data_IF_981350338045
#
_entry.id   IF_981350338045
#
_cell.length_a   1.000
_cell.length_b   1.000
_cell.length_c   1.000
_cell.angle_alpha   90.00
_cell.angle_beta   90.00
_cell.angle_gamma   90.00
#
_symmetry.space_group_name_H-M   'P 1'
#
loop_
_entity.id
_entity.type
_entity.pdbx_description
1 polymer ?
#
# COMPACT_ATOMS: atom_id res chain seq x y z
N UNK A 1 -4.32 19.02 -36.80
CA UNK A 1 -4.47 18.84 -35.46
C UNK A 1 -3.93 17.85 -34.50
N UNK A 2 -4.17 16.68 -34.92
CA UNK A 2 -3.73 15.09 -34.21
C UNK A 2 -2.78 15.56 -33.11
N UNK A 3 -1.30 15.68 -34.01
CA UNK A 3 -0.05 16.31 -32.82
C UNK A 3 0.04 17.29 -31.38
N UNK A 4 -0.75 17.93 -31.75
CA UNK A 4 -1.06 19.01 -30.30
C UNK A 4 -1.94 17.99 -29.63
N UNK A 5 -2.83 16.90 -30.00
CA UNK A 5 -4.35 16.39 -29.13
C UNK A 5 -3.00 15.43 -28.42
N UNK A 6 -2.63 14.91 -28.92
CA UNK A 6 -1.67 13.47 -28.22
C UNK A 6 -0.40 14.13 -27.44
N UNK A 7 0.42 15.75 -27.75
CA UNK A 7 1.04 15.45 -26.96
C UNK A 7 0.52 16.19 -25.46
N UNK A 8 -0.93 17.07 -25.74
CA UNK A 8 -1.51 17.34 -24.20
C UNK A 8 -1.85 15.99 -23.69
N UNK A 9 -2.39 14.98 -24.34
CA UNK A 9 -2.73 14.04 -23.77
C UNK A 9 -1.76 13.11 -22.80
N UNK A 10 -0.60 13.15 -23.79
CA UNK A 10 0.92 12.53 -22.90
C UNK A 10 1.25 13.50 -22.03
N UNK A 11 1.39 14.88 -21.79
CA UNK A 11 1.56 15.79 -20.81
C UNK A 11 0.55 15.31 -19.76
N UNK A 12 -1.11 15.62 -19.74
CA UNK A 12 -1.77 14.76 -18.83
C UNK A 12 -1.72 13.58 -18.07
N UNK A 13 -1.29 12.51 -18.77
CA UNK A 13 -0.71 11.35 -18.31
C UNK A 13 0.59 11.63 -17.40
N UNK A 14 1.53 12.38 -17.92
CA UNK A 14 2.34 12.74 -16.87
C UNK A 14 2.56 13.29 -15.38
N UNK A 15 1.39 14.16 -15.64
CA UNK A 15 0.77 15.09 -14.45
C UNK A 15 0.44 13.94 -13.55
N UNK A 16 -0.66 13.45 -14.42
CA UNK A 16 -1.39 12.07 -13.31
C UNK A 16 -0.54 11.02 -12.46
N UNK A 17 0.46 10.95 -13.05
CA UNK A 17 1.77 9.82 -13.24
C UNK A 17 2.52 10.48 -11.73
N UNK A 18 3.18 11.55 -11.64
CA UNK A 18 3.41 12.64 -10.89
C UNK A 18 3.18 12.98 -9.83
N UNK A 19 1.48 13.29 -10.31
CA UNK A 19 0.75 12.73 -8.93
C UNK A 19 0.94 11.79 -8.23
N UNK A 20 0.72 10.48 -8.63
CA UNK A 20 0.51 9.40 -7.92
C UNK A 20 2.03 8.74 -7.21
N UNK A 21 2.65 9.26 -7.68
CA UNK A 21 4.38 8.99 -7.26
C UNK A 21 4.73 10.25 -6.27
N UNK A 22 3.89 10.75 -5.79
CA UNK A 22 4.61 12.09 -4.47
C UNK A 22 4.22 11.32 -3.41
N UNK A 23 5.71 11.73 -2.95
CA UNK A 23 5.93 10.85 -1.59
C UNK A 23 4.74 10.93 -0.54
N UNK A 24 4.32 11.72 -0.48
CA UNK A 24 2.44 11.93 0.29
C UNK A 24 1.74 11.20 0.21
N UNK A 25 1.40 10.77 -1.22
CA UNK A 25 0.58 9.65 -1.92
C UNK A 25 0.93 8.27 -0.97
N UNK A 26 2.52 8.06 -1.02
CA UNK A 26 2.90 6.82 -0.29
C UNK A 26 3.23 6.78 1.19
N UNK A 27 3.05 7.83 1.75
CA UNK A 27 3.18 8.01 3.15
C UNK A 27 1.35 7.46 3.64
N UNK A 28 0.59 8.24 2.83
CA UNK A 28 -0.88 7.71 3.14
C UNK A 28 -1.14 6.48 2.70
N UNK A 29 -0.47 6.19 1.71
CA UNK A 29 -1.08 4.84 1.33
C UNK A 29 -0.22 3.21 2.38
N UNK A 30 0.76 3.77 2.99
CA UNK A 30 1.30 3.29 3.95
C UNK A 30 0.74 3.30 4.94
N UNK A 31 0.11 4.24 5.80
CA UNK A 31 -0.74 4.78 6.93
C UNK A 31 -1.80 3.44 6.51
N UNK A 32 -2.77 3.65 5.74
CA UNK A 32 -4.32 3.06 5.67
C UNK A 32 -3.46 1.43 5.84
N UNK A 33 -2.38 1.26 4.77
CA UNK A 33 -2.53 -0.71 4.97
C UNK A 33 -2.26 -0.62 6.88
N UNK A 34 -1.32 -0.08 7.07
CA UNK A 34 -1.19 0.23 8.91
C UNK A 34 -2.56 0.01 9.50
N UNK A 35 -3.25 0.64 9.27
CA UNK A 35 -4.33 1.04 10.23
C UNK A 35 -5.07 -0.50 9.83
N UNK A 36 -5.30 -0.97 8.47
CA UNK A 36 -5.95 -2.27 7.80
C UNK A 36 -5.28 -3.27 9.34
N UNK A 37 -3.79 -3.45 8.58
CA UNK A 37 -3.02 -4.18 9.58
C UNK A 37 -3.31 -4.19 11.80
N UNK A 38 -3.77 -2.62 11.67
CA UNK A 38 -4.06 -2.87 13.34
C UNK A 38 -5.10 -3.34 13.74
N UNK A 39 -6.23 -2.90 13.14
CA UNK A 39 -7.81 -3.57 13.00
C UNK A 39 -7.91 -4.94 13.31
N UNK A 40 -7.03 -5.91 11.64
CA UNK A 40 -6.94 -7.58 11.94
C UNK A 40 -6.35 -7.47 12.83
N UNK A 41 -5.68 -6.85 13.60
CA UNK A 41 -4.60 -7.64 15.20
C UNK A 41 -5.54 -7.60 16.25
N UNK A 42 -6.72 -6.60 16.22
CA UNK A 42 -7.85 -6.42 17.19
C UNK A 42 -9.02 -7.68 17.07
N UNK A 43 -9.13 -8.51 16.27
CA UNK A 43 -10.30 -9.33 15.68
C UNK A 43 -9.17 -10.84 15.87
N UNK A 44 -8.37 -10.67 16.92
CA UNK A 44 -7.87 -12.27 17.16
C UNK A 44 -7.28 -13.16 16.19
N UNK A 45 -6.00 -12.97 15.36
CA UNK A 45 -6.14 -13.86 14.44
C UNK A 45 -5.80 -14.75 14.79
N UNK A 46 -6.23 -16.12 14.81
CA UNK A 46 -6.13 -17.74 15.03
C UNK A 46 -4.64 -17.71 14.46
N UNK A 47 -3.57 -18.32 14.68
CA UNK A 47 -2.44 -18.68 14.11
C UNK A 47 -1.53 -18.28 14.33
N UNK A 48 -0.01 -18.39 14.55
CA UNK A 48 1.19 -17.88 14.87
C UNK A 48 1.60 -17.05 13.48
N UNK A 49 0.83 -17.42 12.32
CA UNK A 49 1.43 -17.03 11.38
C UNK A 49 1.12 -15.80 10.84
N UNK A 50 -0.50 -15.78 10.96
CA UNK A 50 -0.99 -14.47 10.41
C UNK A 50 -0.89 -13.17 11.48
N UNK A 51 -0.77 -13.83 12.60
CA UNK A 51 -0.04 -12.63 13.48
C UNK A 51 1.24 -12.22 13.76
N UNK A 52 2.63 -12.87 12.69
CA UNK A 52 3.71 -12.66 12.48
C UNK A 52 3.27 -11.62 10.61
N UNK A 53 2.26 -12.04 10.27
CA UNK A 53 2.13 -11.55 8.88
C UNK A 53 1.86 -10.41 9.18
N UNK A 54 0.55 -10.12 10.35
CA UNK A 54 0.26 -8.22 10.58
C UNK A 54 1.42 -7.81 11.00
N UNK A 55 2.16 -8.29 12.06
CA UNK A 55 3.47 -7.45 12.49
C UNK A 55 4.20 -7.00 11.71
N UNK A 56 4.76 -7.92 10.69
CA UNK A 56 5.36 -7.72 9.35
C UNK A 56 5.05 -6.58 8.67
N UNK A 57 3.88 -6.59 7.91
CA UNK A 57 3.16 -5.58 7.18
C UNK A 57 3.07 -4.02 8.18
N UNK A 58 2.63 -4.53 9.59
CA UNK A 58 3.47 -2.85 10.05
C UNK A 58 4.17 -2.18 10.15
N UNK A 59 5.38 -3.14 10.45
CA UNK A 59 6.96 -2.64 10.28
C UNK A 59 7.44 -2.51 9.00
N UNK A 60 6.65 -2.91 8.19
CA UNK A 60 7.20 -2.44 6.84
C UNK A 60 6.07 -1.04 6.49
N UNK A 61 4.88 -0.84 6.67
CA UNK A 61 4.33 0.37 6.36
C UNK A 61 5.09 1.52 6.95
N UNK A 62 5.72 1.45 8.21
CA UNK A 62 6.60 2.36 9.06
C UNK A 62 7.64 2.45 8.36
N UNK A 63 8.23 1.90 7.97
CA UNK A 63 9.69 1.88 7.51
C UNK A 63 9.36 2.54 6.23
N UNK A 64 8.02 2.64 4.98
CA UNK A 64 8.07 3.32 4.14
C UNK A 64 7.68 4.67 4.13
N UNK A 65 6.60 4.67 5.10
CA UNK A 65 6.46 5.60 5.73
C UNK A 65 7.71 6.55 5.89
N UNK A 66 8.73 6.42 6.89
CA UNK A 66 9.77 6.81 7.01
C UNK A 66 10.58 7.39 5.86
N UNK A 67 10.63 6.21 4.92
CA UNK A 67 11.54 6.33 3.47
C UNK A 67 11.08 7.87 2.61
N UNK A 68 9.47 7.69 2.99
CA UNK A 68 8.86 8.49 1.54
C UNK A 68 9.26 9.74 2.38
N UNK A 69 9.30 10.34 3.74
CA UNK A 69 10.34 11.99 3.99
C UNK A 69 11.48 12.23 3.47
N UNK A 70 12.05 10.68 3.34
CA UNK A 70 13.95 11.33 3.21
C UNK A 70 14.16 11.52 1.32
N UNK A 71 14.81 12.76 1.73
CA UNK A 71 15.41 12.86 0.17
C UNK A 71 15.86 11.82 -0.57
N UNK A 72 16.62 10.79 -0.67
CA UNK A 72 16.85 9.44 -0.95
C UNK A 72 15.23 8.80 -1.65
N UNK A 73 14.43 8.83 -1.48
CA UNK A 73 13.27 8.41 -2.03
C UNK A 73 12.19 9.63 -3.09
N UNK A 74 12.65 10.85 -3.33
CA UNK A 74 12.14 11.51 -4.32
C UNK A 74 13.39 11.40 -5.43
N UNK A 75 14.67 10.74 -5.12
CA UNK A 75 15.47 10.55 -6.17
C UNK A 75 15.59 9.20 -6.65
N UNK A 76 14.48 8.35 -6.46
CA UNK A 76 14.29 6.99 -7.10
C UNK A 76 13.73 7.67 -8.05
N UNK A 77 13.87 6.52 -9.15
CA UNK A 77 13.29 6.78 -10.69
C UNK A 77 11.95 6.51 -10.79
N UNK A 78 11.13 7.24 -11.29
CA UNK A 78 9.65 7.07 -11.62
C UNK A 78 9.46 5.58 -11.79
N UNK A 79 10.26 4.60 -12.52
CA UNK A 79 9.30 3.21 -12.53
C UNK A 79 9.90 2.39 -11.12
N UNK A 80 10.57 2.60 -10.35
CA UNK A 80 11.23 2.28 -8.80
C UNK A 80 9.67 2.53 -8.27
N UNK A 81 9.26 3.79 -8.22
CA UNK A 81 8.17 4.32 -7.65
C UNK A 81 6.99 3.52 -8.04
N UNK A 82 6.63 3.57 -9.06
CA UNK A 82 5.46 2.61 -9.27
C UNK A 82 5.41 0.82 -9.02
N UNK A 83 6.65 0.30 -9.20
CA UNK A 83 6.79 -0.56 -8.63
C UNK A 83 6.46 -1.01 -7.12
N UNK A 84 7.24 -0.28 -5.98
CA UNK A 84 6.80 0.03 -4.98
C UNK A 84 5.32 0.24 -4.35
N UNK A 85 4.48 0.94 -5.81
CA UNK A 85 3.13 1.08 -5.55
C UNK A 85 2.64 0.13 -5.63
N UNK A 86 2.96 -0.88 -6.45
CA UNK A 86 2.19 -1.70 -7.13
C UNK A 86 2.23 -3.05 -5.92
N UNK A 87 3.64 -2.89 -5.26
CA UNK A 87 3.64 -4.13 -4.39
C UNK A 87 2.71 -4.00 -3.17
N UNK A 88 3.01 -2.58 -2.76
CA UNK A 88 2.14 -1.85 -1.83
C UNK A 88 0.56 -2.62 -1.51
N UNK A 89 0.11 -2.62 -2.96
CA UNK A 89 -1.38 -2.86 -3.33
C UNK A 89 -1.34 -4.30 -3.53
N UNK A 90 -0.61 -5.28 -3.85
CA UNK A 90 -0.31 -6.27 -3.75
C UNK A 90 -0.79 -7.12 -2.14
N UNK A 91 0.19 -6.21 -1.16
CA UNK A 91 0.58 -6.81 -0.36
C UNK A 91 -0.92 -6.33 0.88
N UNK A 92 -1.79 -5.06 0.29
CA UNK A 92 -3.01 -5.32 0.87
C UNK A 92 -4.09 -5.87 1.00
N UNK A 93 -3.79 -6.16 -0.39
CA UNK A 93 -4.82 -7.15 -1.15
C UNK A 93 -4.82 -8.57 -0.41
N UNK A 94 -3.51 -9.22 0.03
CA UNK A 94 -2.42 -10.16 0.62
C UNK A 94 -2.94 -10.14 2.11
N UNK A 95 -3.43 -9.11 2.62
CA UNK A 95 -3.34 -9.00 4.02
C UNK A 95 -5.02 -8.66 4.36
N UNK A 96 -5.79 -8.61 3.39
CA UNK A 96 -7.47 -8.50 3.33
C UNK A 96 -7.70 -9.93 2.94
N UNK A 97 -7.41 -10.78 2.22
CA UNK A 97 -7.39 -12.02 1.62
C UNK A 97 -7.38 -13.25 3.32
N UNK A 98 -6.00 -12.90 3.74
CA UNK A 98 -5.74 -13.42 4.90
C UNK A 98 -6.61 -12.98 6.11
N UNK A 99 -7.54 -11.70 6.49
CA UNK A 99 -8.27 -11.74 7.28
C UNK A 99 -9.58 -12.13 6.78
N UNK A 100 -10.39 -12.45 5.60
CA UNK A 100 -11.12 -12.77 5.49
C UNK A 100 -11.40 -14.27 5.66
N UNK A 101 -10.34 -15.09 4.84
CA UNK A 101 -10.29 -16.47 5.15
C UNK A 101 -9.74 -17.38 6.79
N UNK A 102 -9.57 -15.98 7.83
CA UNK A 102 -10.00 -16.28 9.24
C UNK A 102 -11.36 -16.42 9.41
N UNK A 103 -11.53 -17.68 10.13
CA UNK A 103 -13.12 -18.11 10.73
C UNK A 103 -13.13 -17.33 11.72
N UNK A 104 -13.97 -16.24 10.84
CA UNK A 104 -15.10 -14.80 11.88
C UNK A 104 -15.32 -16.11 13.56
N UNK A 105 -15.16 -14.83 14.23
CA UNK A 105 -15.34 -15.36 15.65
C UNK A 105 -16.96 -15.64 15.78
N UNK A 106 -17.72 -15.38 15.01
CA UNK A 106 -19.03 -15.07 14.80
C UNK A 106 -19.29 -17.43 14.29
N UNK A 107 -19.12 -17.55 14.39
CA UNK A 107 -19.35 -19.15 14.18
C UNK A 107 -18.79 -20.18 15.67
N UNK A 108 -18.68 -19.33 16.39
CA UNK A 108 -18.22 -19.96 17.72
C UNK A 108 -19.39 -19.90 18.90
N UNK A 109 -20.79 -19.46 18.33
CA UNK A 109 -22.14 -19.17 19.35
C UNK A 109 -23.08 -20.51 18.29
N UNK A 110 -23.16 -21.67 18.22
CA UNK A 110 -24.08 -22.65 18.60
C UNK A 110 -23.46 -23.71 19.00
#
# INVERSE_FOLDING_TARGET
MGWIKDKIEGFKAQRKLAKQIQPKNFKRLAQEIRDLAVLASHLNPQGKDIRKLIRNVMTEMDRLSELADRPEFRKLSTGKKILLRQGLQESREQLLDSIESAPSPTQTIQ
#
